data_IF_858751148094
#
_entry.id   IF_858751148094
#
_cell.length_a   1.000
_cell.length_b   1.000
_cell.length_c   1.000
_cell.angle_alpha   90.00
_cell.angle_beta   90.00
_cell.angle_gamma   90.00
#
_symmetry.space_group_name_H-M   'P 1'
#
loop_
_entity.id
_entity.type
_entity.pdbx_description
1 polymer ?
#
# COMPACT_ATOMS: atom_id res chain seq x y z
N UNK A 1 -0.78 -17.13 1.46
CA UNK A 1 -1.67 -16.63 0.59
C UNK A 1 -2.25 -15.53 1.21
N UNK A 2 -1.83 -14.74 0.03
CA UNK A 2 -2.37 -13.38 0.38
C UNK A 2 -3.58 -13.08 0.24
N UNK A 3 -4.98 -12.16 0.88
CA UNK A 3 -5.81 -12.11 0.86
C UNK A 3 -6.02 -10.80 -0.25
N UNK A 4 -7.08 -10.82 -0.96
CA UNK A 4 -7.28 -9.74 -2.18
C UNK A 4 -7.18 -8.68 -1.76
N UNK A 5 -7.34 -8.12 -0.35
CA UNK A 5 -7.07 -6.40 -0.18
C UNK A 5 -5.76 -6.66 0.49
N UNK A 6 -4.88 -7.68 0.52
CA UNK A 6 -3.10 -7.33 0.52
C UNK A 6 -2.73 -7.76 -1.03
N UNK A 7 -3.06 -8.38 -1.96
CA UNK A 7 -2.75 -8.37 -3.55
C UNK A 7 -2.84 -6.69 -3.84
N UNK A 8 -4.36 -6.69 -3.38
CA UNK A 8 -4.44 -5.13 -4.11
C UNK A 8 -3.99 -3.75 -3.43
N UNK A 9 -3.27 -3.69 -2.06
CA UNK A 9 -2.20 -3.26 -1.76
C UNK A 9 -1.25 -3.14 -1.93
N UNK A 10 -0.63 -4.70 -2.37
CA UNK A 10 0.70 -4.66 -2.73
C UNK A 10 0.87 -3.72 -4.27
N UNK A 11 -0.48 -4.02 -5.32
CA UNK A 11 -0.15 -3.54 -6.34
C UNK A 11 -0.08 -1.89 -6.54
N UNK A 12 -0.60 -1.53 -5.84
CA UNK A 12 -0.80 0.00 -5.66
C UNK A 12 0.99 -0.14 -5.27
N UNK A 13 1.47 -0.01 -4.19
CA UNK A 13 2.66 0.13 -4.10
C UNK A 13 3.83 -0.65 -4.82
N UNK A 14 3.37 -1.55 -5.60
CA UNK A 14 4.43 -1.40 -6.63
C UNK A 14 4.28 0.01 -7.78
N UNK A 15 2.90 -0.41 -8.76
CA UNK A 15 2.71 1.11 -9.09
C UNK A 15 3.49 2.12 -8.75
N UNK A 16 2.93 2.32 -7.29
CA UNK A 16 3.68 3.57 -6.85
C UNK A 16 5.36 3.76 -7.19
N UNK A 17 6.26 2.58 -6.62
CA UNK A 17 7.72 2.65 -6.49
C UNK A 17 7.62 2.67 -8.46
N UNK A 18 7.30 1.92 -9.41
CA UNK A 18 7.34 1.82 -10.61
C UNK A 18 7.49 3.29 -11.17
N UNK A 19 6.49 4.20 -10.74
CA UNK A 19 6.07 5.48 -11.11
C UNK A 19 7.96 6.55 -10.68
N UNK A 20 8.56 5.62 -9.46
CA UNK A 20 9.75 6.72 -8.95
C UNK A 20 9.32 7.64 -8.28
N UNK A 21 7.99 7.67 -7.86
CA UNK A 21 7.41 8.63 -7.22
C UNK A 21 7.09 8.22 -5.46
N UNK A 22 7.65 8.29 -4.54
CA UNK A 22 8.00 8.48 -3.28
C UNK A 22 6.91 9.49 -2.88
N UNK A 23 6.34 10.11 -4.13
CA UNK A 23 5.07 11.24 -3.04
C UNK A 23 4.24 11.81 -4.63
N UNK A 24 3.38 10.21 -4.79
CA UNK A 24 1.95 10.50 -5.60
C UNK A 24 1.37 11.60 -4.95
N UNK A 25 0.69 12.27 -5.48
CA UNK A 25 -0.55 13.33 -4.57
C UNK A 25 -1.61 11.69 -4.32
N UNK A 26 -2.39 12.13 -2.84
CA UNK A 26 -3.32 11.55 -2.51
C UNK A 26 -4.33 10.71 -3.50
N UNK A 27 -5.05 12.14 -4.28
CA UNK A 27 -5.84 11.89 -5.85
C UNK A 27 -5.54 10.72 -6.37
N UNK A 28 -4.04 10.73 -6.90
CA UNK A 28 -3.64 9.80 -8.13
C UNK A 28 -3.72 8.18 -6.94
N UNK A 29 -3.27 8.14 -5.87
CA UNK A 29 -3.37 6.94 -5.36
C UNK A 29 -4.36 6.57 -4.63
N UNK A 30 -5.65 7.38 -5.03
CA UNK A 30 -7.24 6.76 -4.45
C UNK A 30 -7.51 6.16 -5.49
N UNK A 31 -7.32 7.25 -7.16
CA UNK A 31 -8.04 6.69 -8.33
C UNK A 31 -6.79 5.06 -9.16
N UNK A 32 -5.80 4.74 -8.77
CA UNK A 32 -5.37 3.54 -8.44
C UNK A 32 -5.77 2.62 -7.60
N UNK A 33 -5.87 3.18 -6.29
CA UNK A 33 -6.78 2.08 -5.99
C UNK A 33 -8.00 1.63 -6.26
N UNK A 34 -8.89 2.61 -6.91
CA UNK A 34 -10.19 2.36 -7.72
C UNK A 34 -10.31 1.25 -8.67
N UNK A 35 -9.04 1.75 -9.83
CA UNK A 35 -8.76 0.94 -10.68
C UNK A 35 -8.24 -0.72 -10.24
N UNK A 36 -7.57 -0.45 -9.04
CA UNK A 36 -7.22 -2.28 -9.14
C UNK A 36 -8.01 -2.86 -8.05
N UNK A 37 -9.07 -2.22 -7.29
CA UNK A 37 -10.22 -2.88 -6.51
C UNK A 37 -11.51 -3.25 -8.11
N UNK A 38 -11.49 -2.32 -9.28
CA UNK A 38 -12.12 -3.12 -10.31
C UNK A 38 -11.47 -4.17 -10.99
N UNK A 39 -10.41 -4.68 -11.11
CA UNK A 39 -10.28 -5.99 -11.31
C UNK A 39 -10.44 -7.72 -10.61
N UNK A 40 -10.36 -8.56 -11.43
CA UNK A 40 -11.40 -9.70 -11.42
C UNK A 40 -9.83 -10.15 -10.90
N UNK A 41 -10.11 -11.49 -9.83
CA UNK A 41 -9.04 -11.62 -8.82
C UNK A 41 -7.69 -12.44 -9.98
N UNK A 42 -8.35 -12.90 -11.02
CA UNK A 42 -7.27 -13.38 -12.18
C UNK A 42 -6.74 -12.34 -12.67
N UNK A 43 -7.18 -10.85 -13.09
CA UNK A 43 -6.67 -9.85 -13.44
C UNK A 43 -5.74 -9.39 -12.63
N UNK A 44 -6.11 -9.43 -11.12
CA UNK A 44 -4.72 -8.74 -9.76
C UNK A 44 -3.56 -9.82 -10.11
N UNK A 45 -3.96 -11.05 -9.96
CA UNK A 45 -2.82 -12.41 -10.00
C UNK A 45 -1.97 -12.25 -11.30
N UNK A 46 -2.93 -11.83 -12.44
CA UNK A 46 -2.13 -11.83 -13.84
C UNK A 46 -1.06 -10.35 -13.57
N UNK A 47 -1.53 -9.46 -13.19
CA UNK A 47 -0.95 -7.92 -13.27
C UNK A 47 0.27 -8.38 -11.98
N UNK A 48 -0.08 -8.55 -11.24
CA UNK A 48 0.96 -8.81 -10.01
C UNK A 48 1.88 -9.79 -10.03
N UNK A 49 1.67 -10.62 -10.94
CA UNK A 49 2.81 -11.77 -11.70
C UNK A 49 3.79 -11.04 -12.58
N UNK A 50 3.04 -10.42 -13.56
CA UNK A 50 3.76 -9.42 -14.59
C UNK A 50 4.48 -8.62 -13.95
N UNK A 51 4.59 -7.88 -12.79
CA UNK A 51 4.95 -6.91 -12.27
C UNK A 51 6.51 -7.37 -11.08
N UNK A 52 6.08 -8.15 -10.93
CA UNK A 52 6.53 -9.30 -10.17
C UNK A 52 8.06 -10.24 -10.94
N UNK A 53 8.17 -9.77 -11.92
CA UNK A 53 8.41 -10.62 -13.02
C UNK A 53 8.02 -12.08 -13.21
N UNK A 54 7.03 -12.66 -12.30
CA UNK A 54 6.94 -14.07 -12.19
C UNK A 54 6.29 -14.98 -13.46
N UNK A 55 6.84 -16.09 -13.61
CA UNK A 55 6.20 -17.05 -15.02
C UNK A 55 4.68 -17.10 -15.15
N UNK A 56 3.93 -17.25 -16.25
CA UNK A 56 2.29 -17.02 -16.13
C UNK A 56 2.43 -18.85 -17.08
N UNK A 57 1.49 -19.68 -16.13
CA UNK A 57 0.84 -19.46 -14.55
C UNK A 57 1.74 -19.40 -13.78
N UNK A 58 1.58 -18.43 -12.91
CA UNK A 58 2.46 -18.38 -11.67
C UNK A 58 1.76 -19.01 -10.73
N UNK A 59 2.67 -19.66 -9.59
CA UNK A 59 2.02 -20.37 -8.54
C UNK A 59 1.76 -19.65 -7.25
N UNK A 60 0.54 -20.00 -6.37
CA UNK A 60 0.29 -19.33 -5.86
C UNK A 60 1.05 -19.61 -4.48
N UNK A 61 1.67 -19.64 -4.28
CA UNK A 61 2.99 -19.57 -2.94
C UNK A 61 4.42 -18.70 -3.75
N UNK A 62 4.54 -19.16 -5.05
CA UNK A 62 5.24 -18.20 -5.57
C UNK A 62 5.31 -16.66 -5.37
N UNK A 63 4.01 -15.80 -5.75
CA UNK A 63 2.93 -14.88 -5.78
C UNK A 63 3.26 -14.42 -4.22
N UNK A 64 2.73 -15.38 -3.51
CA UNK A 64 2.81 -15.18 -2.35
C UNK A 64 3.83 -14.40 -1.13
N UNK A 65 5.20 -15.62 -1.86
CA UNK A 65 6.55 -15.23 -1.74
C UNK A 65 7.05 -13.75 -2.03
N UNK A 66 6.84 -13.55 -3.15
CA UNK A 66 7.05 -12.74 -4.07
C UNK A 66 6.56 -11.00 -3.53
N UNK A 67 5.11 -11.39 -2.98
CA UNK A 67 4.14 -10.29 -2.24
C UNK A 67 5.59 -10.08 -1.10
N UNK A 68 6.07 -10.84 -0.22
CA UNK A 68 5.95 -10.23 1.26
C UNK A 68 7.60 -9.73 0.90
N UNK A 69 8.15 -9.43 -0.19
CA UNK A 69 9.29 -9.18 -0.68
C UNK A 69 8.96 -7.67 -1.02
N UNK A 70 8.34 -7.51 -1.35
CA UNK A 70 7.62 -6.15 -1.58
C UNK A 70 7.22 -5.23 -0.37
N UNK A 71 8.37 -3.94 -0.61
CA UNK A 71 8.07 -3.15 0.64
C UNK A 71 7.34 -2.09 0.19
N UNK A 72 6.16 -2.20 1.02
CA UNK A 72 5.47 -1.25 1.27
C UNK A 72 5.72 0.35 1.67
N UNK A 73 5.47 1.89 1.11
CA UNK A 73 6.04 3.20 1.05
C UNK A 73 5.18 2.92 2.55
N UNK A 74 5.71 3.94 3.72
CA UNK A 74 5.54 4.33 4.52
C UNK A 74 4.23 4.87 4.95
N UNK A 75 3.66 5.65 3.69
CA UNK A 75 2.32 5.89 3.73
C UNK A 75 0.84 4.94 3.39
N UNK A 76 1.63 3.66 3.10
CA UNK A 76 0.40 2.73 2.51
C UNK A 76 0.63 2.07 3.57
N UNK A 77 2.01 1.60 4.44
CA UNK A 77 2.06 0.64 5.38
C UNK A 77 1.83 1.54 7.44
N UNK A 78 1.54 2.82 7.25
CA UNK A 78 1.02 3.54 8.60
C UNK A 78 -0.78 3.95 8.37
N UNK A 79 -1.29 2.97 8.46
CA UNK A 79 -2.73 2.81 8.25
C UNK A 79 -3.82 1.55 7.92
N UNK A 80 -3.71 1.08 8.64
CA UNK A 80 -5.13 0.54 9.46
C UNK A 80 -5.86 1.57 9.51
N UNK A 81 -7.27 1.57 9.39
CA UNK A 81 -8.35 2.09 9.03
C UNK A 81 -8.54 3.46 10.17
N UNK A 82 -7.51 3.57 11.57
CA UNK A 82 -7.63 4.19 12.51
C UNK A 82 -6.65 4.83 12.93
N UNK A 83 -5.71 5.23 11.75
CA UNK A 83 -4.23 5.87 12.05
C UNK A 83 -4.36 6.99 11.29
N UNK A 84 -5.41 8.20 11.45
CA UNK A 84 -5.41 9.04 10.36
C UNK A 84 -6.37 10.01 11.33
N UNK A 85 -5.62 10.29 12.58
CA UNK A 85 -5.73 11.23 13.02
C UNK A 85 -4.70 11.91 13.55
N UNK A 86 -3.82 12.76 12.78
CA UNK A 86 -2.88 13.90 12.51
C UNK A 86 -2.94 14.43 13.76
N UNK A 87 -3.21 13.96 15.08
CA UNK A 87 -2.67 15.13 16.30
C UNK A 87 -1.45 15.15 16.25
N UNK A 88 -0.80 16.71 16.27
CA UNK A 88 0.30 16.95 16.87
C UNK A 88 0.55 16.35 18.23
N UNK A 89 1.75 15.27 18.40
CA UNK A 89 1.30 15.64 20.17
C UNK A 89 2.38 17.02 20.72
N UNK A 90 1.35 17.75 20.83
CA UNK A 90 1.65 18.82 21.71
C UNK A 90 1.62 18.65 23.24
N UNK A 91 2.11 17.93 23.59
CA UNK A 91 1.65 17.94 24.85
C UNK A 91 3.03 18.74 25.78
N UNK A 92 2.20 19.55 25.98
CA UNK A 92 3.01 20.63 26.82
C UNK A 92 2.18 21.59 27.75
N UNK A 93 2.47 20.69 28.53
CA UNK A 93 1.94 20.87 30.21
C UNK A 93 2.54 22.71 30.42
N UNK A 94 1.02 22.78 30.56
CA UNK A 94 0.87 24.08 31.06
C UNK A 94 1.32 24.45 32.65
N UNK A 95 2.58 25.22 32.54
CA UNK A 95 3.46 25.84 33.92
C UNK A 95 2.51 26.63 34.87
N UNK A 96 2.05 26.50 35.52
CA UNK A 96 1.26 27.57 36.55
C UNK A 96 2.49 28.58 37.12
N UNK A 97 2.89 29.39 36.79
CA UNK A 97 3.67 30.28 37.58
C UNK A 97 3.91 31.92 36.67
N UNK A 98 2.94 32.41 37.02
CA UNK A 98 2.84 33.83 37.31
C UNK A 98 2.13 34.92 38.80
N UNK A 99 3.08 34.52 39.77
CA UNK A 99 3.19 35.46 40.78
C UNK A 99 1.60 35.48 41.62
#
# INVERSE_FOLDING_TARGET
MADRGTKERKLVALMVNDLGLSDLPEPEVKRMNEEVRGLSEEELDRTLASRLELPDPTDEEALDRALAGVQEPERLSAGGPEGFTGAPDMSHEARPEER
#
